data_IF_781997393982
#
_entry.id   IF_781997393982
#
_cell.length_a   1.000
_cell.length_b   1.000
_cell.length_c   1.000
_cell.angle_alpha   90.00
_cell.angle_beta   90.00
_cell.angle_gamma   90.00
#
_symmetry.space_group_name_H-M   'P 1'
#
loop_
_entity.id
_entity.type
_entity.pdbx_description
1 polymer ?
#
# COMPACT_ATOMS: atom_id res chain seq x y z
N UNK A 1 -27.82 7.94 26.89
CA UNK A 1 -26.37 8.21 27.10
C UNK A 1 -26.09 8.95 25.69
N UNK A 2 -25.81 9.66 25.45
CA UNK A 2 -26.00 11.04 23.63
C UNK A 2 -24.71 10.02 22.84
N UNK A 3 -25.63 9.76 21.96
CA UNK A 3 -24.80 9.76 20.40
C UNK A 3 -23.89 10.54 19.58
N UNK A 4 -23.58 11.75 20.36
CA UNK A 4 -22.89 12.79 20.08
C UNK A 4 -21.51 13.15 20.53
N UNK A 5 -21.20 11.88 21.39
CA UNK A 5 -19.86 11.70 21.94
C UNK A 5 -18.87 10.96 20.50
N UNK A 6 -19.52 10.83 19.54
CA UNK A 6 -18.16 10.06 18.45
C UNK A 6 -17.74 11.29 18.15
N UNK A 7 -15.83 11.05 18.44
CA UNK A 7 -14.77 11.61 18.53
C UNK A 7 -14.84 12.38 16.78
N UNK A 8 -15.30 13.97 17.18
CA UNK A 8 -15.17 14.54 15.79
C UNK A 8 -13.34 14.85 16.23
N UNK A 9 -12.46 14.52 15.02
CA UNK A 9 -11.20 14.80 15.88
C UNK A 9 -10.96 16.48 15.24
N UNK A 10 -9.99 16.39 16.85
CA UNK A 10 -9.64 17.80 16.97
C UNK A 10 -9.09 18.47 15.45
N UNK A 11 -9.76 19.93 15.68
CA UNK A 11 -9.68 20.70 14.20
C UNK A 11 -8.14 21.20 14.64
N UNK A 12 -7.45 21.13 15.62
CA UNK A 12 -6.12 21.65 16.33
C UNK A 12 -5.09 20.68 15.41
N UNK A 13 -6.11 18.95 15.88
CA UNK A 13 -4.73 17.76 15.62
C UNK A 13 -4.08 18.03 14.10
N UNK A 14 -5.87 18.21 13.32
CA UNK A 14 -5.68 18.36 12.01
C UNK A 14 -4.46 18.81 11.58
N UNK A 15 -4.78 20.21 11.95
CA UNK A 15 -3.98 21.55 11.52
C UNK A 15 -2.38 21.38 11.67
N UNK A 16 -1.97 20.28 12.99
CA UNK A 16 -0.71 19.85 13.62
C UNK A 16 -0.41 18.82 12.66
N UNK A 17 -0.75 17.77 12.42
CA UNK A 17 -0.45 16.49 11.59
C UNK A 17 -0.46 17.17 10.12
N UNK A 18 -0.90 17.96 9.33
CA UNK A 18 -1.27 18.59 7.46
C UNK A 18 0.25 19.29 7.62
N UNK A 19 0.55 19.71 8.54
CA UNK A 19 1.92 21.03 9.43
C UNK A 19 2.69 20.03 9.31
N UNK A 20 2.96 19.02 9.69
CA UNK A 20 3.70 17.76 9.77
C UNK A 20 4.30 17.58 8.54
N UNK A 21 3.23 16.60 7.91
CA UNK A 21 3.45 16.19 6.40
C UNK A 21 3.87 17.03 5.51
N UNK A 22 3.48 18.32 5.36
CA UNK A 22 3.85 19.25 4.17
C UNK A 22 4.85 20.11 4.54
N UNK A 23 5.75 19.32 6.12
CA UNK A 23 7.26 20.11 5.96
C UNK A 23 8.36 19.00 6.56
N UNK A 24 7.32 17.69 6.36
CA UNK A 24 8.14 16.40 6.80
C UNK A 24 8.90 16.50 8.17
N UNK A 25 8.34 17.53 9.03
CA UNK A 25 8.70 17.31 10.10
C UNK A 25 8.16 16.77 11.06
N UNK A 26 7.30 15.50 11.35
CA UNK A 26 6.88 14.55 12.40
C UNK A 26 7.36 14.47 13.76
N UNK A 27 6.49 14.87 14.71
CA UNK A 27 6.91 14.66 16.17
C UNK A 27 7.29 13.06 16.81
N UNK A 28 7.91 12.35 15.86
CA UNK A 28 8.43 11.05 15.88
C UNK A 28 8.11 10.39 17.52
N UNK A 29 8.86 11.39 18.38
CA UNK A 29 9.17 10.47 19.60
C UNK A 29 7.90 11.34 20.43
N UNK A 30 7.21 12.81 20.75
CA UNK A 30 6.41 12.84 21.26
C UNK A 30 4.77 12.60 20.84
N UNK A 31 4.74 11.92 19.81
CA UNK A 31 3.26 11.45 19.04
C UNK A 31 3.96 10.52 18.26
N UNK A 32 4.31 9.23 18.77
CA UNK A 32 4.86 7.82 18.26
C UNK A 32 3.99 7.72 16.78
N UNK A 33 2.38 7.41 16.92
CA UNK A 33 1.86 6.66 16.43
C UNK A 33 0.79 7.62 15.13
N UNK A 34 0.52 8.95 15.26
CA UNK A 34 0.47 9.94 14.58
C UNK A 34 1.61 10.75 13.91
N UNK A 35 3.30 10.66 14.44
CA UNK A 35 4.15 10.91 13.99
C UNK A 35 4.95 9.83 13.08
N UNK A 36 4.44 8.80 12.82
CA UNK A 36 4.79 7.67 11.94
C UNK A 36 3.94 7.41 10.69
N UNK A 37 2.45 7.75 11.18
CA UNK A 37 1.43 8.05 10.63
C UNK A 37 1.83 9.46 8.76
N UNK A 38 2.15 10.57 9.76
CA UNK A 38 2.48 11.52 9.27
C UNK A 38 3.72 11.47 8.38
N UNK A 39 4.68 10.40 8.75
CA UNK A 39 6.31 10.40 8.15
C UNK A 39 4.95 9.74 6.44
N UNK A 40 4.53 8.53 6.77
CA UNK A 40 4.26 8.00 5.80
C UNK A 40 3.25 8.43 4.78
N UNK A 41 2.62 9.49 5.25
CA UNK A 41 1.81 10.55 4.80
C UNK A 41 2.41 11.46 3.69
N UNK A 42 3.48 11.75 4.35
CA UNK A 42 5.01 12.85 3.49
C UNK A 42 5.10 11.69 2.57
N UNK A 43 5.37 10.73 2.64
CA UNK A 43 5.75 9.75 1.04
C UNK A 43 4.54 9.76 0.37
N UNK A 44 3.73 9.24 0.79
CA UNK A 44 2.28 9.21 0.14
C UNK A 44 2.07 10.31 -0.58
N UNK A 45 2.28 11.69 -0.53
CA UNK A 45 1.73 13.35 -0.76
C UNK A 45 2.60 14.30 -1.12
N UNK A 46 3.64 14.15 -0.64
CA UNK A 46 4.47 15.33 -0.68
C UNK A 46 5.89 14.89 -1.45
N UNK A 47 6.54 13.82 -0.74
CA UNK A 47 7.45 13.25 -1.70
C UNK A 47 7.54 11.91 -1.56
N UNK A 48 6.81 11.13 -3.20
CA UNK A 48 7.12 10.00 -3.55
C UNK A 48 8.02 9.44 -4.11
N UNK A 49 9.37 10.13 -4.42
CA UNK A 49 10.33 9.72 -4.72
C UNK A 49 11.07 9.31 -2.98
N UNK A 50 11.10 10.12 -2.01
CA UNK A 50 11.45 9.08 -0.69
C UNK A 50 10.86 8.38 -0.06
N UNK A 51 9.27 7.63 -0.97
CA UNK A 51 9.14 6.45 -0.08
C UNK A 51 9.72 5.15 -0.13
N UNK A 52 10.77 4.95 -0.84
CA UNK A 52 11.38 4.17 -0.09
C UNK A 52 12.33 3.84 1.24
N UNK A 53 13.15 4.95 1.00
CA UNK A 53 14.18 5.15 2.15
C UNK A 53 13.19 5.28 4.01
N UNK A 54 12.07 6.20 3.51
CA UNK A 54 11.05 6.24 4.37
C UNK A 54 10.47 5.17 5.47
N UNK A 55 9.94 4.10 3.91
CA UNK A 55 9.91 2.88 4.60
C UNK A 55 11.08 2.19 4.82
N UNK A 56 12.15 2.09 4.54
CA UNK A 56 13.15 1.38 4.79
C UNK A 56 13.44 1.72 6.08
N UNK A 57 13.28 2.85 6.98
CA UNK A 57 13.72 3.16 8.19
C UNK A 57 12.86 3.25 9.32
N UNK A 58 11.62 3.20 8.24
CA UNK A 58 10.39 2.49 9.64
C UNK A 58 10.55 0.87 9.60
N UNK A 59 11.06 0.21 8.88
CA UNK A 59 10.59 -1.24 8.66
C UNK A 59 11.64 -1.67 9.33
N UNK A 60 12.96 -0.93 9.52
CA UNK A 60 14.46 -1.31 10.23
C UNK A 60 14.08 -0.63 11.88
N UNK A 61 13.09 0.47 12.44
CA UNK A 61 13.17 0.61 13.57
C UNK A 61 12.07 0.07 14.31
N UNK A 62 10.75 -0.43 13.07
CA UNK A 62 10.12 -1.24 14.10
C UNK A 62 10.29 -2.58 14.20
N UNK A 63 11.40 -3.23 13.37
CA UNK A 63 11.91 -4.66 14.12
C UNK A 63 12.73 -4.45 14.94
N UNK A 64 13.33 -3.09 14.97
CA UNK A 64 14.60 -3.13 16.37
C UNK A 64 13.95 -2.85 17.46
N UNK A 65 12.58 -2.57 17.47
CA UNK A 65 12.31 -1.88 18.73
C UNK A 65 10.56 -1.91 18.95
N UNK A 66 9.95 -2.07 19.95
CA UNK A 66 8.79 -1.83 20.03
C UNK A 66 8.74 -0.18 21.15
N UNK A 67 10.10 0.30 21.71
CA UNK A 67 10.02 1.86 22.22
C UNK A 67 10.26 2.80 21.19
N UNK A 68 9.06 3.45 21.46
CA UNK A 68 8.40 4.80 20.90
C UNK A 68 9.94 5.69 20.83
N UNK A 69 10.48 5.91 21.18
CA UNK A 69 11.46 7.20 21.70
C UNK A 69 12.70 6.86 21.06
N UNK A 70 12.69 5.12 21.38
CA UNK A 70 14.50 4.17 20.62
C UNK A 70 14.21 4.48 19.24
N UNK A 71 12.64 3.72 18.52
CA UNK A 71 12.29 4.09 17.17
C UNK A 71 12.17 5.05 16.62
N UNK A 72 12.11 6.65 17.15
CA UNK A 72 12.50 7.90 16.45
C UNK A 72 13.67 8.17 16.36
N UNK A 73 14.37 7.75 17.42
CA UNK A 73 16.06 7.90 17.48
C UNK A 73 17.06 7.20 16.09
N UNK A 74 16.27 6.15 15.90
CA UNK A 74 16.33 4.92 14.73
C UNK A 74 16.17 5.82 13.41
N UNK A 75 14.81 6.39 12.72
CA UNK A 75 14.48 6.55 12.30
C UNK A 75 14.86 7.75 11.77
N UNK A 76 15.42 8.85 12.76
CA UNK A 76 16.13 10.04 12.59
C UNK A 76 17.85 10.07 12.20
N UNK A 77 18.62 9.02 12.79
CA UNK A 77 19.08 8.80 12.11
C UNK A 77 19.23 8.43 10.80
N UNK A 78 18.59 7.40 10.33
CA UNK A 78 18.25 6.96 8.96
C UNK A 78 17.67 8.06 7.99
N UNK A 79 17.30 9.16 8.42
CA UNK A 79 16.72 10.13 7.78
C UNK A 79 16.95 11.17 8.66
N UNK A 80 18.16 12.00 8.52
CA UNK A 80 18.33 12.78 9.24
C UNK A 80 17.69 14.72 9.29
N UNK A 81 16.97 14.45 7.90
CA UNK A 81 16.01 15.63 7.27
C UNK A 81 14.94 15.77 8.20
N UNK A 82 14.35 14.66 9.00
CA UNK A 82 13.29 15.16 9.55
C UNK A 82 13.23 15.95 11.27
N UNK A 83 14.27 15.73 11.10
CA UNK A 83 14.76 16.80 12.58
C UNK A 83 14.64 18.76 11.86
N UNK A 84 14.89 19.21 11.06
CA UNK A 84 15.02 20.00 10.57
C UNK A 84 13.22 20.36 9.93
N UNK A 85 13.13 19.13 9.19
CA UNK A 85 12.05 19.32 7.99
C UNK A 85 12.67 19.44 6.57
N UNK A 86 12.13 19.15 5.59
CA UNK A 86 12.20 19.95 4.23
C UNK A 86 11.60 21.24 3.80
N UNK A 87 11.61 22.36 2.42
CA UNK A 87 10.89 23.45 2.96
C UNK A 87 9.67 22.83 2.22
N UNK A 88 8.14 23.66 2.73
CA UNK A 88 7.27 23.27 3.14
C UNK A 88 6.41 23.48 1.65
N UNK A 89 5.81 22.09 1.11
CA UNK A 89 5.27 21.91 0.29
C UNK A 89 3.74 21.71 0.66
N UNK A 90 3.07 22.60 0.28
CA UNK A 90 1.28 22.93 0.35
C UNK A 90 0.51 21.70 -0.34
N UNK A 91 -0.27 21.01 0.12
CA UNK A 91 -1.15 20.08 -0.54
C UNK A 91 -2.72 21.21 -0.73
N UNK A 92 -2.79 20.81 -2.14
CA UNK A 92 -4.35 21.30 -2.68
C UNK A 92 -5.27 20.87 -1.19
N UNK A 93 -6.09 22.12 -0.42
CA UNK A 93 -7.24 21.88 0.23
C UNK A 93 -8.31 21.11 0.31
N UNK A 94 -8.66 20.93 -0.88
CA UNK A 94 -9.61 19.63 -1.48
C UNK A 94 -9.26 18.23 -1.39
N UNK A 95 -7.82 17.79 -1.22
CA UNK A 95 -7.05 16.74 -1.32
C UNK A 95 -6.90 16.21 0.21
N UNK A 96 -7.02 17.03 1.25
CA UNK A 96 -7.07 16.97 2.59
C UNK A 96 -8.65 17.09 3.35
N UNK A 97 -9.41 17.68 2.50
CA UNK A 97 -10.43 17.51 2.95
C UNK A 97 -10.89 16.33 2.58
N UNK A 98 -10.68 15.78 1.64
CA UNK A 98 -11.05 13.83 1.09
C UNK A 98 -10.42 13.12 2.22
N UNK A 99 -9.06 13.29 2.23
CA UNK A 99 -8.18 12.68 2.88
C UNK A 99 -8.91 12.34 4.58
N UNK A 100 -9.18 13.51 4.87
CA UNK A 100 -10.46 13.61 6.61
C UNK A 100 -11.12 13.18 6.29
N UNK A 101 -11.89 13.18 5.06
CA UNK A 101 -13.29 12.54 4.73
C UNK A 101 -12.99 10.78 5.24
N UNK A 102 -11.81 10.17 4.43
CA UNK A 102 -11.50 9.04 4.81
C UNK A 102 -11.06 8.66 5.87
N UNK A 103 -10.61 9.08 6.83
CA UNK A 103 -10.10 8.87 8.27
C UNK A 103 -11.28 8.94 9.29
N UNK A 104 -11.74 9.79 9.24
CA UNK A 104 -12.96 10.05 9.93
C UNK A 104 -14.32 9.25 9.85
N UNK A 105 -14.49 8.44 8.81
CA UNK A 105 -16.03 7.80 8.31
C UNK A 105 -15.23 6.66 9.61
N UNK A 106 -16.21 6.43 10.40
CA UNK A 106 -16.70 5.39 11.31
C UNK A 106 -16.81 4.01 10.74
N UNK A 107 -16.01 3.26 11.54
CA UNK A 107 -15.78 1.62 11.02
C UNK A 107 -17.40 1.00 10.56
N UNK A 108 -17.66 0.59 9.65
CA UNK A 108 -18.77 -0.18 9.36
C UNK A 108 -18.71 -1.78 9.21
N UNK A 109 -19.59 -2.36 9.39
CA UNK A 109 -19.99 -3.91 9.42
C UNK A 109 -20.32 -3.98 8.02
N UNK A 110 -20.64 -2.95 7.50
CA UNK A 110 -21.47 -3.13 6.41
C UNK A 110 -20.01 -3.01 4.99
N UNK A 111 -19.16 -2.16 5.48
CA UNK A 111 -18.71 -1.50 4.22
C UNK A 111 -17.07 -2.60 4.07
N UNK A 112 -17.24 -3.01 2.68
CA UNK A 112 -16.02 -4.17 2.13
C UNK A 112 -14.63 -3.58 1.98
N UNK A 113 -13.96 -4.01 2.13
CA UNK A 113 -12.60 -3.84 1.30
C UNK A 113 -12.56 -2.35 0.70
N UNK A 114 -13.16 -3.40 -0.56
CA UNK A 114 -13.31 -2.29 -1.78
C UNK A 114 -13.62 -0.77 -1.71
N UNK A 115 -14.54 -0.69 -0.76
CA UNK A 115 -14.69 0.54 -0.28
C UNK A 115 -13.79 1.76 0.16
N UNK A 116 -12.68 1.41 1.09
CA UNK A 116 -11.70 2.00 1.31
C UNK A 116 -10.85 1.97 0.23
N UNK A 117 -10.60 0.96 -0.53
CA UNK A 117 -9.75 1.26 -1.75
C UNK A 117 -10.18 1.98 -2.98
N UNK A 118 -11.28 2.76 -2.94
CA UNK A 118 -12.07 3.26 -3.98
C UNK A 118 -11.90 4.99 -3.45
N UNK A 119 -12.24 4.62 -2.14
CA UNK A 119 -12.47 6.39 -1.42
C UNK A 119 -10.39 6.98 -1.43
N UNK A 120 -9.81 5.93 -1.23
CA UNK A 120 -7.93 6.08 -1.71
C UNK A 120 -7.90 6.20 -2.80
N UNK A 121 -8.33 5.47 -4.31
CA UNK A 121 -8.16 5.92 -5.37
C UNK A 121 -8.63 7.22 -6.06
N UNK A 122 -10.15 7.16 -5.16
CA UNK A 122 -11.23 8.87 -5.20
C UNK A 122 -10.06 10.31 -5.00
N UNK A 123 -9.15 10.11 -3.92
CA UNK A 123 -7.80 11.14 -3.88
C UNK A 123 -7.24 11.65 -4.91
N UNK A 124 -6.86 10.75 -6.22
CA UNK A 124 -6.64 11.24 -7.50
C UNK A 124 -7.02 12.09 -7.90
N UNK A 125 -8.20 12.63 -7.76
CA UNK A 125 -8.66 13.61 -8.18
C UNK A 125 -8.55 15.37 -7.94
N UNK A 126 -7.61 15.04 -6.84
CA UNK A 126 -6.96 16.13 -5.90
C UNK A 126 -5.75 16.54 -6.22
N UNK A 127 -5.06 15.44 -7.18
CA UNK A 127 -3.69 15.78 -7.68
C UNK A 127 -3.33 16.93 -7.92
N UNK A 128 -2.26 17.57 -7.95
CA UNK A 128 -1.59 18.55 -8.66
C UNK A 128 -0.42 17.92 -10.03
N UNK A 129 0.04 18.72 -10.76
CA UNK A 129 1.06 18.07 -11.72
C UNK A 129 1.83 18.15 -10.90
N UNK A 130 2.74 18.63 -9.98
CA UNK A 130 3.99 18.39 -9.19
C UNK A 130 3.49 16.60 -8.76
N UNK A 131 2.60 16.22 -7.90
CA UNK A 131 2.64 14.95 -7.12
C UNK A 131 2.65 13.89 -8.22
N UNK A 132 1.66 14.38 -9.57
CA UNK A 132 1.85 13.36 -10.69
C UNK A 132 3.22 12.84 -11.62
N UNK A 133 4.23 14.22 -11.15
CA UNK A 133 5.27 13.92 -12.00
C UNK A 133 6.26 13.07 -10.80
N UNK A 134 6.31 13.56 -9.61
CA UNK A 134 6.56 13.08 -8.31
C UNK A 134 6.26 10.89 -8.23
N UNK A 135 4.80 10.98 -8.91
CA UNK A 135 4.60 9.38 -8.71
C UNK A 135 5.29 8.89 -9.71
N UNK A 136 5.61 9.97 -10.96
CA UNK A 136 6.07 8.77 -12.40
C UNK A 136 7.65 8.62 -11.77
N UNK A 137 8.70 10.01 -11.61
CA UNK A 137 9.69 9.34 -11.14
C UNK A 137 10.22 8.66 -10.39
N UNK A 138 9.41 8.50 -9.04
CA UNK A 138 9.18 7.54 -8.00
C UNK A 138 9.30 5.88 -8.74
N UNK A 139 7.99 5.38 -9.67
CA UNK A 139 8.20 4.40 -10.15
C UNK A 139 9.63 4.08 -10.78
N UNK A 140 10.17 5.06 -11.31
CA UNK A 140 11.24 5.09 -12.37
C UNK A 140 12.47 4.54 -12.05
N UNK A 141 12.27 4.52 -10.00
CA UNK A 141 13.52 4.35 -9.32
C UNK A 141 13.82 2.74 -9.25
N UNK A 142 12.81 2.19 -9.27
CA UNK A 142 12.69 0.86 -10.26
C UNK A 142 13.28 -0.23 -11.43
N UNK A 143 14.03 -0.99 -11.28
CA UNK A 143 14.40 -1.78 -12.54
C UNK A 143 13.26 -2.62 -13.26
N UNK A 144 12.53 -3.15 -12.35
CA UNK A 144 11.04 -3.90 -12.90
C UNK A 144 10.24 -3.28 -13.76
N UNK A 145 10.39 -1.74 -13.01
CA UNK A 145 9.39 -1.15 -14.11
C UNK A 145 9.94 -0.58 -15.18
N UNK A 146 11.12 -0.13 -15.12
CA UNK A 146 11.93 -0.40 -16.51
C UNK A 146 11.63 -1.55 -17.90
N UNK A 147 11.81 -2.60 -17.03
CA UNK A 147 11.68 -3.94 -17.82
C UNK A 147 10.48 -4.23 -18.33
N UNK A 148 9.46 -3.29 -17.24
CA UNK A 148 7.84 -3.90 -17.67
C UNK A 148 7.28 -3.03 -19.13
N UNK A 149 8.19 -1.53 -19.21
CA UNK A 149 7.80 -0.53 -20.11
C UNK A 149 8.48 -0.83 -21.52
N UNK A 150 9.68 -2.16 -21.05
CA UNK A 150 10.31 -1.93 -22.61
C UNK A 150 9.63 -3.42 -23.00
N UNK A 151 8.68 -4.19 -22.62
CA UNK A 151 8.24 -5.71 -22.91
C UNK A 151 6.77 -4.94 -23.50
N UNK A 152 6.14 -5.85 -24.77
CA UNK A 152 5.06 -5.67 -24.84
C UNK A 152 3.59 -5.69 -24.37
N UNK A 153 2.99 -5.08 -24.00
CA UNK A 153 1.55 -5.00 -22.95
C UNK A 153 0.65 -6.55 -23.27
N UNK A 154 0.27 -7.06 -22.30
CA UNK A 154 -0.07 -8.62 -22.50
C UNK A 154 -1.03 -8.25 -21.52
N UNK A 155 -2.57 -8.47 -21.94
CA UNK A 155 -3.62 -8.58 -21.01
C UNK A 155 -4.19 -10.14 -20.74
N UNK A 156 -4.41 -10.23 -19.71
CA UNK A 156 -5.10 -11.42 -19.18
C UNK A 156 -6.54 -11.04 -18.60
N UNK A 157 -7.20 -12.03 -19.63
CA UNK A 157 -8.75 -12.18 -19.43
C UNK A 157 -9.22 -13.25 -18.50
N UNK A 158 -10.47 -12.91 -18.09
CA UNK A 158 -10.75 -14.53 -17.29
C UNK A 158 -11.17 -15.20 -18.24
N UNK A 159 -11.19 -15.75 -19.63
CA UNK A 159 -11.61 -17.02 -20.71
C UNK A 159 -10.00 -17.34 -20.74
N UNK A 160 -9.28 -16.54 -20.49
CA UNK A 160 -7.55 -17.49 -20.46
C UNK A 160 -7.25 -18.18 -19.15
N UNK A 161 -8.18 -17.96 -18.15
CA UNK A 161 -8.36 -18.83 -17.20
C UNK A 161 -8.62 -19.82 -17.16
N UNK A 162 -9.68 -20.03 -18.15
CA UNK A 162 -10.87 -21.31 -18.37
C UNK A 162 -10.21 -22.26 -19.03
N UNK A 163 -10.46 -23.56 -18.56
CA UNK A 163 -10.06 -24.75 -19.04
C UNK A 163 -8.24 -25.18 -18.72
N UNK A 164 -7.79 -24.79 -17.53
CA UNK A 164 -6.46 -24.97 -16.91
C UNK A 164 -6.29 -26.67 -15.95
N UNK A 165 -5.85 -26.88 -15.63
CA UNK A 165 -5.62 -28.31 -14.70
C UNK A 165 -5.91 -27.37 -13.31
N UNK A 166 -6.24 -28.56 -12.75
CA UNK A 166 -6.93 -28.55 -10.89
C UNK A 166 -6.26 -27.59 -10.12
N UNK A 167 -4.63 -28.04 -10.35
CA UNK A 167 -3.36 -27.46 -9.51
C UNK A 167 -3.10 -26.06 -10.13
N UNK A 168 -3.61 -25.78 -11.15
CA UNK A 168 -2.56 -24.40 -11.74
C UNK A 168 -2.91 -23.04 -11.14
N UNK A 169 -2.29 -22.61 -11.29
CA UNK A 169 -2.71 -20.84 -10.81
C UNK A 169 -3.96 -20.50 -11.53
N UNK A 170 -4.13 -20.31 -12.81
CA UNK A 170 -5.38 -19.98 -13.63
C UNK A 170 -6.36 -20.77 -12.55
N UNK A 171 -6.58 -22.08 -11.83
CA UNK A 171 -7.49 -22.73 -11.63
C UNK A 171 -7.90 -22.01 -10.11
N UNK A 172 -6.90 -21.59 -9.62
CA UNK A 172 -7.24 -20.70 -8.04
C UNK A 172 -7.81 -19.50 -8.46
N UNK A 173 -6.83 -18.67 -9.27
CA UNK A 173 -7.06 -17.46 -9.51
C UNK A 173 -9.30 -17.13 -10.02
N UNK A 174 -8.84 -18.17 -11.20
CA UNK A 174 -10.60 -18.01 -11.21
C UNK A 174 -11.59 -18.60 -10.43
N UNK A 175 -11.17 -19.63 -9.26
CA UNK A 175 -12.13 -20.34 -8.32
C UNK A 175 -12.15 -18.90 -6.88
N UNK A 176 -11.00 -18.07 -6.91
CA UNK A 176 -11.21 -16.69 -5.90
C UNK A 176 -12.03 -15.74 -6.45
N UNK A 177 -11.58 -15.36 -7.97
CA UNK A 177 -12.26 -14.10 -8.59
C UNK A 177 -13.91 -14.81 -8.96
N UNK A 178 -14.46 -15.76 -8.69
CA UNK A 178 -16.06 -16.29 -8.89
C UNK A 178 -16.57 -16.22 -7.18
N UNK A 179 -15.56 -16.40 -5.97
CA UNK A 179 -15.98 -16.92 -5.16
C UNK A 179 -16.15 -15.19 -4.31
N UNK A 180 -15.58 -14.28 -5.08
CA UNK A 180 -15.80 -12.55 -4.72
C UNK A 180 -16.53 -11.82 -5.84
N UNK A 181 -17.29 -12.81 -6.59
CA UNK A 181 -17.87 -11.93 -7.52
C UNK A 181 -17.29 -10.89 -8.75
N UNK A 182 -15.75 -11.20 -8.46
CA UNK A 182 -15.24 -9.97 -9.50
C UNK A 182 -14.81 -10.68 -10.73
N UNK A 183 -14.57 -9.52 -11.67
CA UNK A 183 -13.70 -10.08 -12.83
C UNK A 183 -11.70 -9.89 -12.65
N UNK A 184 -10.93 -10.57 -13.49
CA UNK A 184 -10.15 -10.37 -13.36
C UNK A 184 -9.05 -8.84 -13.28
N UNK A 185 -10.47 -8.30 -14.00
CA UNK A 185 -9.92 -6.43 -13.55
C UNK A 185 -11.00 -6.00 -12.72
N UNK A 186 -11.18 -6.02 -11.82
CA UNK A 186 -11.82 -5.03 -10.91
C UNK A 186 -12.12 -3.34 -11.21
N UNK A 187 -11.34 -3.04 -11.86
CA UNK A 187 -11.37 -1.62 -12.53
C UNK A 187 -10.96 -1.43 -14.11
N UNK A 188 -11.73 -0.97 -14.83
CA UNK A 188 -11.35 -1.16 -16.28
C UNK A 188 -9.80 -0.18 -16.74
N UNK A 189 -8.88 -1.06 -16.38
CA UNK A 189 -7.72 -0.96 -16.91
C UNK A 189 -7.16 0.76 -18.16
N UNK A 190 -8.87 1.02 -18.67
CA UNK A 190 -8.22 1.80 -19.73
C UNK A 190 -8.69 3.58 -19.30
N UNK A 191 -9.51 2.72 -17.83
CA UNK A 191 -9.85 4.70 -17.30
C UNK A 191 -9.21 4.81 -16.01
N UNK A 192 -7.82 4.23 -15.45
CA UNK A 192 -6.89 4.68 -14.96
C UNK A 192 -5.65 5.28 -15.20
N UNK A 193 -5.69 5.08 -16.58
CA UNK A 193 -4.38 6.26 -17.24
C UNK A 193 -4.31 7.49 -17.37
N UNK A 194 -3.39 7.52 -17.10
CA UNK A 194 -3.12 9.14 -17.09
C UNK A 194 -2.40 10.13 -18.54
N UNK A 195 -3.52 11.03 -19.04
CA UNK A 195 -3.09 11.90 -19.92
C UNK A 195 -1.39 12.28 -20.13
N UNK A 196 -1.10 12.11 -21.43
CA UNK A 196 0.50 12.47 -21.22
C UNK A 196 1.67 11.36 -21.43
N UNK A 197 2.68 11.69 -21.18
CA UNK A 197 3.89 10.80 -21.24
C UNK A 197 4.18 10.35 -19.95
N UNK A 198 3.35 9.57 -19.62
CA UNK A 198 3.73 8.74 -18.28
C UNK A 198 3.57 7.42 -18.41
N UNK A 199 4.75 6.72 -18.89
CA UNK A 199 4.64 5.55 -19.31
C UNK A 199 4.94 4.42 -18.01
N UNK A 200 5.70 5.12 -16.71
CA UNK A 200 5.71 3.95 -15.72
C UNK A 200 4.42 4.01 -15.08
N UNK A 201 3.59 5.42 -14.83
CA UNK A 201 2.50 4.86 -14.45
C UNK A 201 1.31 4.13 -14.74
N UNK A 202 1.27 4.77 -16.18
CA UNK A 202 0.23 3.95 -17.05
C UNK A 202 0.16 2.58 -17.15
N UNK A 203 1.56 2.36 -17.21
CA UNK A 203 2.33 0.78 -17.15
C UNK A 203 1.89 -0.35 -15.93
N UNK A 204 2.70 0.18 -15.22
CA UNK A 204 1.57 -0.23 -13.07
C UNK A 204 0.45 0.06 -13.23
N UNK A 205 -0.01 0.66 -13.93
CA UNK A 205 -1.98 0.74 -13.02
C UNK A 205 -2.28 0.09 -14.03
N UNK A 206 -1.84 -0.32 -15.20
CA UNK A 206 -2.78 -1.82 -15.68
C UNK A 206 -2.50 -2.88 -15.32
N UNK A 207 -1.11 -3.04 -15.04
CA UNK A 207 -0.46 -4.34 -15.04
C UNK A 207 -1.33 -4.40 -13.56
N UNK A 208 -0.99 -3.48 -12.40
CA UNK A 208 -1.49 -4.51 -11.41
C UNK A 208 -3.07 -4.93 -10.98
N UNK A 209 -3.85 -3.99 -11.82
CA UNK A 209 -5.41 -4.56 -11.76
C UNK A 209 -5.23 -6.10 -11.95
N UNK A 210 -4.41 -6.94 -12.99
CA UNK A 210 -4.64 -8.29 -13.47
C UNK A 210 -3.25 -8.90 -12.46
N UNK A 211 -2.79 -8.37 -11.95
CA UNK A 211 -1.32 -9.20 -11.03
C UNK A 211 -1.85 -9.10 -9.21
N UNK A 212 -2.32 -8.22 -8.78
CA UNK A 212 -2.36 -7.87 -7.40
C UNK A 212 -2.71 -9.43 -7.01
N UNK A 213 -4.47 -9.53 -7.39
CA UNK A 213 -4.95 -11.03 -7.09
C UNK A 213 -3.47 -12.31 -6.96
N UNK A 214 -2.83 -12.19 -8.55
CA UNK A 214 -2.07 -13.24 -8.50
C UNK A 214 -0.66 -13.23 -7.33
N UNK A 215 -0.34 -12.48 -7.06
CA UNK A 215 0.50 -11.66 -5.84
C UNK A 215 0.06 -12.18 -4.44
N UNK A 216 -1.42 -11.85 -4.11
CA UNK A 216 -1.77 -12.64 -3.51
C UNK A 216 -1.61 -14.21 -2.91
N UNK A 217 -2.16 -14.98 -3.82
CA UNK A 217 -1.92 -16.24 -4.08
C UNK A 217 -0.61 -16.74 -4.24
N UNK A 218 0.63 -16.14 -4.86
CA UNK A 218 2.15 -17.04 -4.98
C UNK A 218 3.00 -16.13 -3.54
N UNK A 219 2.37 -14.77 -2.92
CA UNK A 219 3.02 -14.40 -1.82
C UNK A 219 2.44 -14.83 -0.72
N UNK A 220 1.03 -15.41 -0.65
CA UNK A 220 0.11 -15.96 0.49
C UNK A 220 -0.11 -15.71 1.36
N UNK A 221 -0.25 -14.66 1.09
CA UNK A 221 -1.25 -13.06 1.96
C UNK A 221 -2.71 -13.29 2.58
N UNK A 222 -3.19 -14.54 1.51
CA UNK A 222 -4.93 -14.59 1.85
C UNK A 222 -5.59 -12.98 1.23
N UNK A 223 -6.75 -13.51 1.44
CA UNK A 223 -7.76 -12.35 1.17
C UNK A 223 -8.72 -11.79 1.96
N UNK A 224 -7.89 -11.14 3.43
CA UNK A 224 -8.12 -10.87 4.49
C UNK A 224 -7.66 -9.25 4.28
N UNK A 225 -8.24 -8.89 5.79
CA UNK A 225 -7.92 -6.91 5.71
C UNK A 225 -6.47 -7.00 6.18
N UNK A 226 -5.69 -7.76 7.21
CA UNK A 226 -4.45 -8.21 7.37
C UNK A 226 -3.44 -8.41 6.37
N UNK A 227 -4.18 -9.28 5.26
CA UNK A 227 -3.93 -9.60 3.66
C UNK A 227 -3.86 -8.55 3.03
N UNK A 228 -4.24 -7.77 2.91
CA UNK A 228 -4.23 -6.45 2.18
C UNK A 228 -3.34 -5.22 2.78
N UNK A 229 -3.26 -5.01 4.14
CA UNK A 229 -2.09 -4.58 4.39
C UNK A 229 -0.63 -5.26 4.18
N UNK A 230 -0.49 -6.27 4.16
CA UNK A 230 0.40 -6.73 4.33
C UNK A 230 0.93 -6.91 2.71
N UNK A 231 0.35 -7.21 1.74
CA UNK A 231 0.49 -7.33 0.06
C UNK A 231 1.02 -6.00 -0.17
N UNK A 232 -0.35 -4.99 0.69
CA UNK A 232 0.47 -3.39 0.04
C UNK A 232 1.92 -3.46 0.52
N UNK A 233 2.25 -3.63 1.77
CA UNK A 233 3.66 -3.19 1.90
C UNK A 233 4.74 -4.27 1.02
N UNK A 234 4.30 -4.69 0.60
CA UNK A 234 4.82 -6.00 -0.73
C UNK A 234 4.88 -5.46 -2.04
N UNK A 235 4.37 -4.98 -2.30
CA UNK A 235 3.60 -4.23 -3.65
C UNK A 235 4.54 -2.74 -3.68
N UNK A 236 4.39 -2.26 -2.54
CA UNK A 236 5.40 -0.84 -1.98
C UNK A 236 6.91 -1.05 -2.24
N UNK A 237 7.29 -2.55 -1.42
CA UNK A 237 8.94 -2.46 -1.44
C UNK A 237 9.48 -2.81 -3.00
N UNK A 238 8.27 -3.77 -4.02
CA UNK A 238 8.65 -4.20 -4.93
C UNK A 238 8.40 -3.25 -6.23
N UNK A 239 7.92 -2.18 -6.62
CA UNK A 239 7.99 -1.50 -7.31
C UNK A 239 8.01 0.42 -7.08
N UNK A 240 7.46 0.46 -6.04
CA UNK A 240 7.38 1.51 -5.40
C UNK A 240 5.40 2.51 -5.49
N UNK A 241 5.03 1.12 -5.27
CA UNK A 241 3.51 1.78 -5.89
C UNK A 241 2.71 2.53 -5.17
N UNK A 242 2.49 3.44 -5.88
CA UNK A 242 1.76 4.82 -5.62
C UNK A 242 0.80 4.48 -4.74
N UNK A 243 -0.09 3.84 -4.76
CA UNK A 243 -1.29 3.42 -4.25
C UNK A 243 -1.19 2.53 -2.65
N UNK A 244 -0.45 1.66 -2.50
CA UNK A 244 0.01 1.16 -1.52
C UNK A 244 0.60 2.03 -0.77
N UNK A 245 1.42 3.15 -1.21
CA UNK A 245 1.86 4.10 -0.20
C UNK A 245 0.68 4.67 0.59
N UNK A 246 0.08 5.31 -0.37
CA UNK A 246 -0.78 6.15 0.29
C UNK A 246 -2.18 4.95 1.17
N UNK A 247 -2.08 3.84 0.75
CA UNK A 247 -3.48 3.27 1.20
C UNK A 247 -2.88 2.81 2.69
N UNK A 248 -1.37 2.65 2.82
CA UNK A 248 -0.99 2.77 3.79
C UNK A 248 -0.72 3.40 5.11
N UNK A 249 -0.54 4.68 4.67
CA UNK A 249 -0.61 5.98 5.11
C UNK A 249 -1.78 6.65 5.63
N UNK A 250 -2.81 6.01 4.95
CA UNK A 250 -4.83 6.50 5.41
C UNK A 250 -4.80 5.45 6.13
N UNK A 251 -4.37 4.06 6.34
CA UNK A 251 -4.78 2.73 7.23
C UNK A 251 -3.96 2.96 8.77
N UNK A 252 -2.41 3.77 8.44
CA UNK A 252 -1.81 4.04 9.37
C UNK A 252 -2.41 5.04 10.33
N UNK A 253 -2.95 6.62 9.25
CA UNK A 253 -3.63 7.63 10.00
C UNK A 253 -4.65 7.25 10.88
N UNK A 254 -5.72 6.53 10.17
CA UNK A 254 -6.94 6.06 10.85
C UNK A 254 -6.61 5.43 12.05
N UNK A 255 -6.13 4.19 11.99
CA UNK A 255 -5.19 3.23 13.45
C UNK A 255 -4.47 4.36 14.50
N UNK A 256 -3.69 5.29 13.98
CA UNK A 256 -3.29 6.01 15.12
C UNK A 256 -4.04 7.35 15.27
N UNK A 257 -5.56 7.54 14.93
CA UNK A 257 -6.83 8.20 15.06
C UNK A 257 -7.94 7.05 16.35
N UNK A 258 -8.03 6.49 15.87
CA UNK A 258 -9.28 5.67 16.45
C UNK A 258 -9.29 4.14 16.90
N UNK A 259 -7.60 3.77 17.05
CA UNK A 259 -6.84 2.74 18.14
C UNK A 259 -5.44 2.70 17.95
N UNK A 260 -5.06 3.77 18.23
CA UNK A 260 -3.64 3.97 18.58
C UNK A 260 -2.67 2.79 19.63
N UNK A 261 -3.10 2.14 19.91
CA UNK A 261 -2.71 0.76 21.03
C UNK A 261 -2.63 -0.16 19.90
N UNK A 262 -3.17 -0.17 18.89
CA UNK A 262 -3.25 -1.33 17.88
C UNK A 262 -1.72 -1.03 16.35
N UNK A 263 -1.26 0.29 16.78
CA UNK A 263 -0.73 0.95 15.74
C UNK A 263 0.78 -0.29 15.67
N UNK A 264 1.21 -1.05 16.59
CA UNK A 264 2.50 -1.37 16.94
C UNK A 264 2.13 -3.19 16.25
N UNK A 265 1.13 -3.46 16.09
CA UNK A 265 0.69 -4.44 15.57
C UNK A 265 0.11 -4.35 13.92
N UNK A 266 -0.35 -3.37 13.83
CA UNK A 266 -0.50 -3.24 12.16
C UNK A 266 0.91 -2.76 11.59
N UNK A 267 1.62 -1.70 12.20
CA UNK A 267 3.01 -1.84 11.86
C UNK A 267 3.95 -2.94 11.65
N UNK A 268 3.29 -3.78 11.98
CA UNK A 268 4.13 -5.50 11.85
C UNK A 268 3.76 -6.05 10.93
N UNK A 269 2.77 -5.92 10.44
CA UNK A 269 1.55 -6.57 9.18
C UNK A 269 2.08 -5.81 8.05
N UNK A 270 2.40 -4.32 7.91
CA UNK A 270 2.55 -3.84 6.93
C UNK A 270 4.24 -4.13 6.71
N UNK A 271 5.43 -3.76 7.45
CA UNK A 271 6.83 -4.19 7.68
C UNK A 271 6.82 -5.41 7.07
N UNK A 272 6.24 -6.80 7.63
CA UNK A 272 6.49 -7.77 7.38
C UNK A 272 6.14 -8.30 5.74
N UNK A 273 5.33 -7.56 5.10
CA UNK A 273 5.21 -7.34 3.76
C UNK A 273 6.05 -6.84 2.71
N UNK A 274 6.53 -6.01 3.64
CA UNK A 274 7.61 -4.69 2.99
C UNK A 274 8.88 -5.90 3.14
N UNK A 275 8.91 -6.22 3.81
CA UNK A 275 10.43 -6.81 3.88
C UNK A 275 10.20 -8.56 3.02
N UNK A 276 8.81 -8.82 2.63
CA UNK A 276 8.99 -9.89 2.37
C UNK A 276 9.33 -9.27 0.70
N UNK A 277 8.91 -8.17 0.64
CA UNK A 277 8.43 -7.36 -0.68
C UNK A 277 10.38 -7.64 -1.34
N UNK A 278 11.30 -6.91 -0.14
CA UNK A 278 12.92 -6.59 -0.49
C UNK A 278 13.73 -7.89 -0.44
N UNK A 279 13.29 -8.80 0.11
CA UNK A 279 13.70 -9.89 -0.24
C UNK A 279 13.19 -10.80 -1.12
N UNK A 280 12.07 -10.58 -1.98
CA UNK A 280 11.86 -11.13 -3.36
C UNK A 280 12.58 -10.36 -4.74
N UNK A 281 12.72 -11.34 -5.63
CA UNK A 281 13.50 -10.57 -7.02
C UNK A 281 11.75 -9.74 -7.32
N UNK A 282 12.04 -8.73 -7.91
CA UNK A 282 10.98 -7.68 -9.02
C UNK A 282 10.01 -8.57 -9.55
N UNK A 283 8.60 -8.62 -9.17
CA UNK A 283 7.69 -9.62 -10.16
C UNK A 283 6.87 -9.24 -11.22
N UNK A 284 7.34 -7.35 -10.86
CA UNK A 284 5.97 -6.47 -12.15
C UNK A 284 6.81 -7.02 -13.37
N UNK A 285 7.65 -7.15 -14.15
CA UNK A 285 7.68 -7.64 -15.22
C UNK A 285 7.96 -9.01 -16.07
N UNK A 286 7.15 -10.15 -14.42
CA UNK A 286 7.27 -11.41 -15.13
C UNK A 286 6.39 -11.95 -16.11
N UNK A 287 6.48 -12.48 -16.71
CA UNK A 287 5.25 -12.78 -18.04
C UNK A 287 4.59 -13.96 -17.80
N UNK A 288 3.70 -13.10 -16.62
CA UNK A 288 2.38 -13.93 -16.14
C UNK A 288 1.55 -14.86 -16.46
N UNK A 289 0.99 -14.24 -17.89
CA UNK A 289 0.57 -15.00 -18.65
C UNK A 289 0.68 -16.36 -18.94
N UNK A 290 2.36 -16.42 -19.16
CA UNK A 290 2.95 -17.87 -19.53
C UNK A 290 3.01 -18.95 -18.28
N UNK A 291 2.74 -18.70 -17.09
CA UNK A 291 2.80 -19.17 -15.66
C UNK A 291 1.70 -19.45 -15.36
N UNK A 292 0.61 -18.77 -15.81
CA UNK A 292 -1.06 -19.10 -15.20
C UNK A 292 -1.54 -20.58 -15.48
N UNK A 293 -1.06 -21.33 -16.19
CA UNK A 293 -1.05 -22.85 -16.52
C UNK A 293 -0.14 -23.76 -15.37
N UNK A 294 0.97 -23.11 -14.90
CA UNK A 294 1.91 -23.90 -13.73
C UNK A 294 0.94 -24.01 -12.54
N UNK A 295 1.21 -24.65 -11.57
CA UNK A 295 1.23 -25.29 -10.32
C UNK A 295 1.88 -23.87 -9.27
N UNK A 296 1.23 -23.19 -8.10
CA UNK A 296 1.71 -22.74 -7.47
C UNK A 296 2.99 -22.76 -6.97
N UNK A 297 3.24 -24.00 -6.57
CA UNK A 297 4.20 -24.68 -5.77
C UNK A 297 5.60 -24.86 -6.52
N UNK A 298 5.79 -24.71 -8.11
CA UNK A 298 6.97 -24.45 -9.28
C UNK A 298 7.11 -23.23 -9.54
N UNK A 299 6.11 -22.29 -9.59
CA UNK A 299 5.82 -20.66 -9.94
C UNK A 299 6.82 -20.32 -8.61
N UNK A 300 6.17 -20.34 -7.09
CA UNK A 300 7.53 -20.53 -6.79
C UNK A 300 8.78 -21.13 -5.91
N UNK A 301 9.13 -21.96 -6.48
CA UNK A 301 10.38 -22.67 -6.84
C UNK A 301 11.09 -21.89 -8.08
N UNK A 302 10.43 -21.66 -9.17
CA UNK A 302 11.43 -21.24 -10.00
C UNK A 302 11.56 -20.22 -10.23
N UNK A 303 10.70 -18.66 -9.63
CA UNK A 303 11.19 -17.16 -8.78
C UNK A 303 11.88 -17.11 -7.83
N UNK A 304 11.60 -18.16 -7.40
CA UNK A 304 12.81 -18.33 -5.47
C UNK A 304 11.47 -17.49 -4.72
N UNK A 305 9.76 -17.71 -4.57
CA UNK A 305 9.27 -16.64 -3.93
C UNK A 305 9.41 -17.73 -2.75
N UNK A 306 9.29 -17.30 -1.67
CA UNK A 306 8.98 -18.25 -0.08
C UNK A 306 7.67 -17.39 0.36
N UNK A 307 6.16 -18.17 0.53
CA UNK A 307 5.03 -17.32 1.23
C UNK A 307 5.68 -16.46 2.76
N UNK A 308 4.70 -15.42 2.46
CA UNK A 308 4.80 -14.66 4.07
C UNK A 308 4.76 -15.38 4.89
N UNK A 309 5.89 -15.12 6.10
CA UNK A 309 5.62 -15.77 7.14
C UNK A 309 5.26 -14.82 8.27
N UNK A 310 4.38 -14.87 8.54
CA UNK A 310 4.05 -13.62 9.81
C UNK A 310 2.82 -13.82 10.32
N UNK A 311 3.70 -14.13 11.98
CA UNK A 311 2.68 -14.30 13.22
C UNK A 311 1.59 -12.81 13.68
N UNK A 312 2.20 -11.81 13.28
CA UNK A 312 1.33 -10.65 12.83
C UNK A 312 0.35 -10.33 12.36
N UNK A 313 0.30 -10.94 10.72
CA UNK A 313 -0.65 -11.52 9.70
C UNK A 313 -1.88 -12.33 10.50
N UNK A 314 -1.21 -13.56 10.85
CA UNK A 314 -1.74 -14.47 11.73
C UNK A 314 -3.04 -14.13 12.98
N UNK A 315 -1.97 -13.56 13.72
CA UNK A 315 -2.70 -12.68 14.84
C UNK A 315 -4.06 -11.91 14.55
N UNK A 316 -3.75 -10.80 13.74
CA UNK A 316 -4.74 -9.76 13.00
C UNK A 316 -5.78 -10.40 12.78
N UNK A 317 -5.54 -11.39 11.35
CA UNK A 317 -6.52 -12.33 11.11
C UNK A 317 -7.50 -12.93 12.07
N UNK A 318 -6.74 -13.17 13.46
CA UNK A 318 -8.07 -14.41 14.27
C UNK A 318 -8.79 -13.03 14.61
N UNK A 319 -8.50 -11.82 14.95
CA UNK A 319 -9.10 -10.78 15.81
C UNK A 319 -10.14 -10.35 14.59
N UNK A 320 -9.96 -10.17 13.25
CA UNK A 320 -10.54 -9.82 12.65
C UNK A 320 -11.00 -10.52 10.78
N UNK A 321 -12.06 -11.55 11.62
CA UNK A 321 -12.25 -12.35 11.04
C UNK A 321 -12.38 -11.99 9.86
N UNK A 322 -12.74 -12.74 7.85
CA UNK A 322 -13.68 -12.28 7.38
C UNK A 322 -14.80 -11.88 7.18
N UNK A 323 -15.34 -11.24 6.94
CA UNK A 323 -17.06 -11.58 7.12
C UNK A 323 -17.56 -12.38 5.65
#
# INVERSE_FOLDING_TARGET
>A
MNREAMAMIDVSMRNEFEKWVETGRPPLAEEPALGLAALMTTAAFVDPVAQVPIFDAIAAATAATSDGAERAAQITAALPWVIDGKPRIALPRALWDAFWTIIERPRSTEDGELDLTLAVVALGHHYDQRMIDGCEAALLEFDGVHDLIAQPEVRLTTADLESHATDSLAKDLLSMLNANGYDIEVIDADTVVLPGDYPAQNRTNRRILQLHDIWHLVGGYGFTPAGEVAISGFQMAQFGQNYSTRFLATVATKAAVDAPELIDILLTVMFDGWRHGRATKELIAVPWHQRIADPISRIRADLNIQPIDSDAVRMMEAFTPAV
#
